data_IF_820153031598
#
_entry.id   IF_820153031598
#
_cell.length_a   1.000
_cell.length_b   1.000
_cell.length_c   1.000
_cell.angle_alpha   90.00
_cell.angle_beta   90.00
_cell.angle_gamma   90.00
#
_symmetry.space_group_name_H-M   'P 1'
#
loop_
_entity.id
_entity.type
_entity.pdbx_description
1 polymer ?
#
# COMPACT_ATOMS: atom_id res chain seq x y z
N UNK A 1 24.78 -2.87 21.32
CA UNK A 1 24.96 -4.07 22.14
C UNK A 1 23.91 -4.83 21.94
N UNK A 2 23.80 -5.99 21.06
CA UNK A 2 23.06 -6.85 19.95
C UNK A 2 22.89 -8.10 20.65
N UNK A 3 21.68 -8.61 21.03
CA UNK A 3 21.72 -9.71 21.26
C UNK A 3 21.35 -11.01 20.14
N UNK A 4 21.60 -11.90 20.43
CA UNK A 4 21.46 -13.36 19.95
C UNK A 4 20.27 -14.19 20.12
N UNK A 5 19.96 -14.96 19.03
CA UNK A 5 18.81 -15.84 19.43
C UNK A 5 20.05 -17.23 19.05
N UNK A 6 19.47 -18.33 20.23
CA UNK A 6 20.38 -19.44 20.66
C UNK A 6 19.72 -20.78 19.86
N UNK A 7 20.04 -21.08 19.43
CA UNK A 7 20.38 -22.87 18.80
C UNK A 7 21.54 -23.70 19.79
N UNK A 8 21.09 -24.66 20.43
CA UNK A 8 22.09 -25.57 20.42
C UNK A 8 22.30 -26.88 20.35
N UNK A 9 23.30 -26.83 19.32
CA UNK A 9 23.84 -27.78 18.89
C UNK A 9 24.48 -29.17 20.28
N UNK A 10 24.58 -30.53 19.59
CA UNK A 10 24.75 -31.30 20.55
C UNK A 10 25.98 -31.40 21.69
N UNK A 11 26.85 -30.46 21.05
CA UNK A 11 28.17 -30.27 21.40
C UNK A 11 28.24 -28.75 22.93
N UNK A 12 27.16 -28.07 22.86
CA UNK A 12 27.43 -26.54 24.00
C UNK A 12 27.81 -25.60 23.70
N UNK A 13 28.41 -25.12 22.48
CA UNK A 13 28.81 -24.45 22.08
C UNK A 13 27.99 -23.17 21.71
N UNK A 14 27.57 -22.07 21.92
CA UNK A 14 26.79 -21.03 21.90
C UNK A 14 27.85 -20.39 20.75
N UNK A 15 27.09 -19.58 19.83
CA UNK A 15 27.42 -18.68 18.49
C UNK A 15 27.01 -17.67 18.14
N UNK A 16 27.61 -16.62 18.96
CA UNK A 16 26.63 -15.11 18.82
C UNK A 16 26.66 -14.46 17.46
N UNK A 17 25.22 -14.07 16.94
CA UNK A 17 24.87 -13.26 15.72
C UNK A 17 24.47 -12.61 16.22
N UNK A 18 24.16 -11.37 15.61
CA UNK A 18 23.09 -10.32 16.46
C UNK A 18 22.42 -9.58 14.97
N UNK A 19 21.03 -10.35 14.81
CA UNK A 19 20.61 -10.27 13.60
C UNK A 19 19.12 -10.08 13.61
N UNK A 20 17.97 -10.26 12.44
CA UNK A 20 16.97 -10.52 12.53
C UNK A 20 16.73 -11.68 11.92
N UNK A 21 15.35 -11.88 12.57
CA UNK A 21 14.42 -13.11 12.40
C UNK A 21 13.81 -13.31 11.38
N UNK A 22 14.97 -12.72 9.96
CA UNK A 22 14.37 -12.31 8.83
C UNK A 22 14.89 -12.43 7.58
N UNK A 23 14.79 -14.00 7.29
CA UNK A 23 16.60 -13.95 6.39
C UNK A 23 15.97 -13.27 4.63
N UNK A 24 14.94 -13.99 4.41
CA UNK A 24 14.61 -13.33 2.56
C UNK A 24 13.37 -11.83 3.01
N UNK A 25 13.59 -11.09 2.46
CA UNK A 25 12.40 -9.98 2.19
C UNK A 25 12.65 -9.35 0.80
N UNK A 26 11.22 -9.44 0.13
CA UNK A 26 10.75 -8.97 -1.37
C UNK A 26 9.71 -7.95 -1.39
N UNK A 27 9.39 -7.74 -2.80
CA UNK A 27 8.45 -6.64 -2.64
C UNK A 27 8.06 -6.66 -3.67
N UNK A 28 7.03 -7.47 -4.51
CA UNK A 28 6.90 -7.70 -5.85
C UNK A 28 5.64 -7.10 -6.26
N UNK A 29 5.24 -6.53 -7.19
CA UNK A 29 4.33 -5.95 -7.64
C UNK A 29 3.55 -6.54 -8.62
N UNK A 30 2.12 -6.62 -8.96
CA UNK A 30 1.21 -6.76 -9.97
C UNK A 30 1.56 -5.66 -11.14
N UNK A 31 1.03 -6.13 -12.63
CA UNK A 31 1.53 -5.47 -13.89
C UNK A 31 0.95 -4.34 -13.84
N UNK A 32 -0.11 -4.12 -13.45
CA UNK A 32 -0.98 -2.96 -12.87
C UNK A 32 -0.33 -1.71 -12.01
N UNK A 33 0.42 -2.17 -10.70
CA UNK A 33 0.80 -1.82 -9.71
C UNK A 33 0.13 -1.50 -8.53
N UNK A 34 -1.13 -2.08 -8.55
CA UNK A 34 -2.09 -1.69 -7.70
C UNK A 34 -1.97 -2.73 -6.56
N UNK A 35 -1.37 -3.82 -6.46
CA UNK A 35 -1.16 -4.94 -5.64
C UNK A 35 0.44 -5.02 -5.30
N UNK A 36 0.70 -4.89 -4.48
CA UNK A 36 2.20 -5.11 -3.70
C UNK A 36 2.07 -6.50 -2.58
N UNK A 37 2.66 -7.41 -3.11
CA UNK A 37 3.24 -8.86 -2.50
C UNK A 37 4.52 -8.67 -1.67
N UNK A 38 4.27 -8.54 -0.23
CA UNK A 38 5.52 -8.26 0.46
C UNK A 38 5.77 -9.51 0.81
N UNK A 39 6.52 -10.37 0.97
CA UNK A 39 7.14 -11.65 1.18
C UNK A 39 8.56 -12.03 1.77
N UNK A 40 8.47 -12.67 3.19
CA UNK A 40 9.59 -12.52 3.74
C UNK A 40 9.58 -14.04 4.19
N UNK A 41 10.72 -14.59 4.56
CA UNK A 41 11.17 -15.66 5.30
C UNK A 41 11.52 -15.83 6.74
N UNK A 42 10.74 -16.27 7.82
CA UNK A 42 10.97 -16.29 9.06
C UNK A 42 11.71 -17.22 9.42
N UNK A 43 12.99 -17.18 10.27
CA UNK A 43 13.72 -18.77 10.60
C UNK A 43 13.13 -18.88 12.08
N UNK A 44 12.49 -18.27 12.98
CA UNK A 44 12.30 -18.42 14.09
C UNK A 44 10.46 -17.91 14.61
N UNK A 45 9.74 -18.07 15.67
CA UNK A 45 8.82 -17.51 16.45
C UNK A 45 9.04 -16.10 16.29
N UNK A 46 8.70 -14.90 15.56
CA UNK A 46 8.68 -13.77 15.85
C UNK A 46 7.14 -12.67 15.54
N UNK A 47 6.80 -11.80 16.41
CA UNK A 47 6.00 -10.58 15.95
C UNK A 47 6.07 -9.57 14.51
N UNK A 48 5.94 -9.56 13.68
CA UNK A 48 6.05 -9.16 12.27
C UNK A 48 4.88 -7.93 11.89
N UNK A 49 5.66 -6.45 12.13
CA UNK A 49 4.79 -5.74 12.12
C UNK A 49 5.69 -4.89 10.32
N UNK A 50 4.30 -4.80 9.73
CA UNK A 50 4.96 -4.24 8.18
C UNK A 50 4.05 -2.98 8.05
N UNK A 51 5.13 -1.66 8.02
CA UNK A 51 4.79 0.15 7.62
C UNK A 51 5.44 -0.22 6.37
N UNK A 52 3.59 0.35 5.70
CA UNK A 52 3.59 1.10 4.29
C UNK A 52 3.98 2.67 4.47
N UNK A 53 5.06 3.19 3.91
CA UNK A 53 5.20 4.44 3.95
C UNK A 53 5.75 5.45 3.04
N UNK A 54 5.11 6.79 2.98
CA UNK A 54 5.35 7.59 1.88
C UNK A 54 6.82 8.26 1.62
N UNK A 55 6.83 9.14 0.22
CA UNK A 55 8.44 9.28 -0.09
C UNK A 55 9.06 10.52 1.00
N UNK A 56 7.64 11.04 1.85
CA UNK A 56 8.37 11.97 3.16
C UNK A 56 8.45 10.81 4.35
N UNK A 57 8.17 9.98 4.57
CA UNK A 57 8.22 9.23 5.60
C UNK A 57 7.33 8.80 6.94
N UNK A 58 6.02 9.24 6.32
CA UNK A 58 4.91 9.51 7.05
C UNK A 58 4.38 8.07 6.82
N UNK A 59 3.66 7.39 7.77
CA UNK A 59 3.54 6.32 7.89
C UNK A 59 1.67 5.79 7.10
N UNK A 60 1.63 5.24 6.45
CA UNK A 60 0.47 5.17 5.58
C UNK A 60 -0.44 3.88 6.54
N UNK A 61 0.60 2.78 6.11
CA UNK A 61 -0.77 1.98 6.33
C UNK A 61 0.05 0.71 7.66
N UNK A 62 0.06 0.15 8.49
CA UNK A 62 0.28 -1.16 9.40
C UNK A 62 -0.12 -2.36 9.30
N UNK A 63 0.41 -3.26 8.64
CA UNK A 63 -0.21 -4.76 8.38
C UNK A 63 0.94 -5.44 9.54
N UNK A 64 -0.16 -6.17 10.20
CA UNK A 64 0.23 -6.78 11.40
C UNK A 64 -0.16 -7.94 11.18
N UNK A 65 -0.23 -9.29 11.43
CA UNK A 65 -0.84 -10.84 11.38
C UNK A 65 -0.60 -11.27 12.77
N UNK A 66 -0.22 -10.77 13.92
CA UNK A 66 -0.23 -11.61 15.16
C UNK A 66 1.53 -12.16 15.11
N UNK A 67 2.57 -12.81 15.90
CA UNK A 67 3.17 -13.79 16.05
C UNK A 67 2.69 -14.64 15.19
N UNK A 68 4.01 -15.04 13.72
CA UNK A 68 4.02 -15.88 12.93
C UNK A 68 5.05 -16.90 13.28
N UNK A 69 4.63 -17.82 12.62
CA UNK A 69 5.79 -19.00 13.20
C UNK A 69 6.71 -19.02 11.90
N UNK A 70 7.98 -19.58 12.06
CA UNK A 70 8.89 -19.87 11.24
C UNK A 70 8.38 -20.51 9.62
N UNK A 71 8.83 -20.15 8.69
CA UNK A 71 8.31 -20.26 7.74
C UNK A 71 8.33 -18.84 6.25
N UNK A 72 7.82 -19.44 5.21
CA UNK A 72 7.31 -18.13 4.17
C UNK A 72 5.96 -17.66 4.74
N UNK A 73 6.28 -16.58 4.89
CA UNK A 73 5.23 -15.25 5.30
C UNK A 73 4.92 -14.48 4.50
N UNK A 74 3.08 -14.11 3.77
CA UNK A 74 3.58 -12.67 2.94
C UNK A 74 2.31 -12.00 3.89
N UNK A 75 2.66 -10.73 3.17
CA UNK A 75 1.36 -9.71 3.03
C UNK A 75 0.91 -9.26 1.79
N UNK A 76 -0.19 -9.05 1.72
CA UNK A 76 -0.78 -7.59 0.61
C UNK A 76 -1.02 -6.86 0.95
N UNK A 77 -0.31 -5.50 0.10
CA UNK A 77 -1.14 -4.52 0.16
C UNK A 77 -1.85 -3.49 -0.66
N UNK A 78 -2.81 -3.58 -0.75
CA UNK A 78 -3.62 -2.99 -1.94
C UNK A 78 -3.57 -1.62 -1.95
N UNK A 79 -2.77 -0.99 -2.03
CA UNK A 79 -2.82 0.53 -2.19
C UNK A 79 -3.77 1.54 -1.22
N UNK A 80 -4.32 0.81 0.04
CA UNK A 80 -4.78 1.55 1.33
C UNK A 80 -4.18 2.09 2.42
N UNK A 81 -4.62 3.39 3.47
CA UNK A 81 -3.95 3.68 4.38
C UNK A 81 -4.79 2.37 5.61
N UNK A 82 -4.57 3.22 6.60
CA UNK A 82 -4.99 2.29 7.78
C UNK A 82 -6.47 2.71 8.35
N UNK A 83 -7.64 3.47 7.32
CA UNK A 83 -8.62 3.52 7.39
C UNK A 83 -9.41 2.90 6.08
N UNK A 84 -8.42 2.30 5.57
CA UNK A 84 -8.69 1.48 4.63
C UNK A 84 -8.95 2.25 3.37
N UNK A 85 -8.37 3.39 3.28
CA UNK A 85 -8.87 4.31 2.10
C UNK A 85 -7.92 4.57 1.03
N UNK A 86 -7.93 4.39 -0.21
CA UNK A 86 -7.47 4.23 -1.76
C UNK A 86 -6.07 5.69 -1.23
N UNK A 87 -4.72 5.45 -1.27
CA UNK A 87 -3.54 6.36 -1.06
C UNK A 87 -3.40 6.70 -2.60
N UNK A 88 -3.33 8.00 -2.84
CA UNK A 88 -2.87 8.62 -4.19
C UNK A 88 -1.57 7.72 -4.94
N UNK A 89 -1.58 7.78 -6.01
CA UNK A 89 -0.45 7.09 -7.04
C UNK A 89 1.22 7.89 -6.48
N UNK A 90 2.30 6.72 -6.43
CA UNK A 90 3.31 7.56 -5.79
C UNK A 90 4.14 6.60 -5.56
N UNK A 91 5.54 7.37 -5.40
CA UNK A 91 6.49 5.80 -4.52
C UNK A 91 6.14 5.59 -3.23
N UNK A 92 6.40 4.72 -2.64
CA UNK A 92 6.28 3.87 -1.11
C UNK A 92 7.41 2.99 -0.71
N UNK A 93 7.90 3.11 0.39
CA UNK A 93 8.54 2.03 0.74
C UNK A 93 7.66 1.40 1.93
N UNK A 94 7.84 0.23 1.90
CA UNK A 94 7.51 -1.15 3.09
C UNK A 94 8.91 -0.85 3.93
N UNK A 95 8.90 -0.92 5.28
CA UNK A 95 9.63 -1.33 6.40
C UNK A 95 9.12 -2.40 6.95
N UNK A 96 9.86 -3.44 7.14
CA UNK A 96 9.41 -4.35 7.91
C UNK A 96 10.10 -4.81 9.29
N UNK A 97 9.47 -4.61 10.41
CA UNK A 97 10.23 -4.27 11.73
C UNK A 97 9.94 -5.85 12.47
N UNK A 98 10.50 -6.27 13.21
CA UNK A 98 10.35 -7.57 13.84
C UNK A 98 10.71 -7.39 14.93
N UNK A 99 10.26 -8.16 16.16
CA UNK A 99 9.73 -7.74 17.50
C UNK A 99 9.93 -9.66 18.04
N UNK A 100 10.53 -9.78 19.04
CA UNK A 100 11.16 -11.36 19.58
C UNK A 100 10.99 -10.83 20.28
N UNK A 101 10.96 -12.04 21.26
CA UNK A 101 11.03 -12.00 22.73
C UNK A 101 11.43 -12.87 23.64
N UNK A 102 13.37 -12.84 23.88
CA UNK A 102 13.98 -14.18 24.16
C UNK A 102 13.71 -14.24 25.71
N UNK A 103 13.73 -15.11 26.44
CA UNK A 103 13.11 -15.55 27.87
C UNK A 103 14.67 -15.69 29.12
N UNK A 104 15.46 -14.82 28.40
CA UNK A 104 16.58 -14.67 29.19
C UNK A 104 17.71 -13.53 29.58
N UNK A 105 16.80 -12.02 28.73
CA UNK A 105 17.80 -11.48 28.53
C UNK A 105 16.82 -10.55 29.89
N UNK A 106 17.77 -9.96 31.15
CA UNK A 106 17.75 -8.73 32.34
C UNK A 106 17.18 -7.84 31.65
N UNK A 107 16.03 -7.67 30.48
CA UNK A 107 15.50 -6.94 29.87
C UNK A 107 14.92 -7.02 28.96
N UNK A 108 13.14 -7.36 29.70
CA UNK A 108 11.91 -8.25 29.22
C UNK A 108 11.74 -7.55 27.81
N UNK A 109 12.21 -6.45 27.01
CA UNK A 109 11.07 -5.59 26.22
C UNK A 109 11.83 -5.93 24.80
N UNK A 110 10.57 -6.46 24.22
CA UNK A 110 10.91 -6.27 22.78
C UNK A 110 11.65 -5.86 21.38
N UNK A 111 12.72 -5.96 21.34
CA UNK A 111 13.60 -5.04 20.70
C UNK A 111 12.94 -5.10 18.99
N UNK A 112 12.37 -3.98 18.58
CA UNK A 112 11.92 -3.63 17.68
C UNK A 112 13.05 -3.58 16.76
N UNK A 113 13.44 -4.67 16.02
CA UNK A 113 14.89 -4.35 14.75
C UNK A 113 14.14 -4.13 13.48
N UNK A 114 14.21 -2.98 12.97
CA UNK A 114 13.84 -2.72 11.42
C UNK A 114 15.21 -3.04 10.75
N UNK A 115 14.38 -4.65 9.96
CA UNK A 115 15.27 -5.24 9.18
C UNK A 115 15.74 -5.21 7.83
N UNK A 116 14.60 -4.45 6.74
CA UNK A 116 14.72 -4.22 5.62
C UNK A 116 13.63 -3.03 5.25
N UNK A 117 14.00 -2.54 4.31
CA UNK A 117 13.32 -1.58 3.86
C UNK A 117 13.47 -1.30 2.20
N UNK A 118 12.58 -1.52 1.31
CA UNK A 118 11.95 -1.27 -0.07
C UNK A 118 11.29 -0.48 -0.55
N UNK A 119 11.65 0.13 -1.44
CA UNK A 119 10.69 1.16 -2.78
C UNK A 119 10.39 1.24 -3.98
N UNK A 120 9.12 1.06 -4.01
CA UNK A 120 8.46 0.30 -4.79
C UNK A 120 7.34 1.89 -5.56
N UNK A 121 6.88 1.43 -6.54
CA UNK A 121 6.11 2.94 -7.07
C UNK A 121 4.65 1.39 -6.97
N UNK A 122 3.38 2.44 -6.20
CA UNK A 122 1.99 2.43 -6.51
C UNK A 122 1.47 3.35 -7.38
N UNK A 123 0.48 2.44 -8.20
CA UNK A 123 -0.45 2.83 -8.99
C UNK A 123 -1.68 2.42 -8.17
N UNK A 124 -2.50 3.83 -8.34
CA UNK A 124 -4.09 3.48 -7.64
C UNK A 124 -4.69 2.95 -9.03
N UNK A 125 -5.66 1.43 -8.61
CA UNK A 125 -6.62 1.19 -9.95
C UNK A 125 -7.14 2.37 -10.09
N UNK A 126 -7.17 2.32 -11.66
CA UNK A 126 -7.43 3.48 -12.51
C UNK A 126 -8.80 2.87 -13.40
N UNK A 127 -9.77 4.05 -13.46
CA UNK A 127 -11.00 3.18 -13.93
C UNK A 127 -11.53 1.96 -13.60
N UNK A 128 -12.39 2.22 -12.01
CA UNK A 128 -13.43 1.18 -11.57
C UNK A 128 -14.30 1.92 -12.47
N UNK A 129 -14.87 3.40 -12.67
CA UNK A 129 -16.26 3.99 -12.90
C UNK A 129 -15.92 5.02 -13.81
N UNK A 130 -15.87 5.05 -14.83
CA UNK A 130 -15.80 6.40 -15.95
C UNK A 130 -16.79 7.21 -15.32
N UNK A 131 -16.53 8.32 -14.98
CA UNK A 131 -17.28 9.66 -14.25
C UNK A 131 -17.18 9.94 -13.05
N UNK A 132 -16.36 8.57 -12.22
CA UNK A 132 -16.24 9.07 -10.55
C UNK A 132 -14.86 9.66 -10.65
N UNK A 133 -14.73 10.84 -10.82
CA UNK A 133 -13.54 11.64 -10.60
C UNK A 133 -12.65 11.96 -9.67
N UNK A 134 -13.29 12.03 -8.58
CA UNK A 134 -12.83 12.25 -7.61
C UNK A 134 -12.42 10.47 -6.52
N UNK A 135 -12.76 9.79 -7.69
CA UNK A 135 -12.75 8.50 -6.93
C UNK A 135 -12.95 8.24 -5.24
N UNK A 136 -14.41 8.23 -5.41
CA UNK A 136 -15.34 8.10 -4.20
C UNK A 136 -15.57 6.94 -4.26
N UNK A 137 -16.06 5.98 -5.35
CA UNK A 137 -16.53 4.70 -5.32
C UNK A 137 -17.87 5.18 -6.38
N UNK A 138 -18.23 5.94 -6.52
CA UNK A 138 -19.55 5.81 -7.12
C UNK A 138 -19.71 7.84 -7.84
N UNK A 139 -20.20 7.97 -9.21
CA UNK A 139 -20.83 9.05 -9.44
C UNK A 139 -21.91 9.82 -9.25
N UNK A 140 -21.48 10.86 -9.11
CA UNK A 140 -22.31 12.46 -8.54
C UNK A 140 -21.65 13.72 -8.48
N UNK A 141 -23.03 14.66 -8.09
CA UNK A 141 -22.01 15.95 -8.24
C UNK A 141 -21.05 16.32 -7.50
N UNK A 142 -20.61 15.74 -6.79
CA UNK A 142 -18.78 16.07 -6.43
C UNK A 142 -18.27 15.96 -7.52
N UNK A 143 -17.77 14.56 -7.98
CA UNK A 143 -17.13 14.67 -9.39
C UNK A 143 -17.28 15.59 -10.51
N UNK A 144 -18.55 16.07 -10.66
CA UNK A 144 -18.92 17.34 -11.68
C UNK A 144 -17.98 18.56 -11.09
N UNK A 145 -18.18 18.77 -9.88
CA UNK A 145 -17.60 19.79 -9.51
C UNK A 145 -15.87 19.35 -9.42
N UNK A 146 -14.83 18.63 -8.89
CA UNK A 146 -13.99 18.52 -9.00
C UNK A 146 -13.66 18.81 -10.55
N UNK A 147 -14.38 17.85 -11.81
CA UNK A 147 -13.98 18.09 -13.07
C UNK A 147 -13.88 19.49 -13.26
N UNK A 148 -14.91 20.54 -13.12
CA UNK A 148 -14.97 22.09 -13.14
C UNK A 148 -13.96 22.31 -12.57
N UNK A 149 -13.36 21.99 -11.40
CA UNK A 149 -11.77 22.68 -10.51
C UNK A 149 -11.18 22.48 -11.47
N UNK A 150 -10.48 21.47 -12.00
CA UNK A 150 -9.44 20.85 -12.63
C UNK A 150 -9.62 21.55 -14.31
N UNK A 151 -10.51 21.42 -14.89
CA UNK A 151 -10.36 22.09 -15.95
C UNK A 151 -10.43 23.53 -15.91
N UNK A 152 -11.22 24.35 -15.21
CA UNK A 152 -11.14 26.17 -15.21
C UNK A 152 -10.58 26.98 -14.32
N UNK A 153 -10.16 25.89 -13.05
CA UNK A 153 -9.84 26.99 -11.70
C UNK A 153 -8.18 26.65 -11.59
N UNK A 154 -7.88 25.21 -12.25
CA UNK A 154 -6.27 24.60 -12.30
C UNK A 154 -6.60 23.76 -10.27
N UNK A 155 -7.69 23.22 -10.47
CA UNK A 155 -7.56 22.35 -9.60
C UNK A 155 -6.83 21.05 -9.38
N UNK A 156 -6.57 20.35 -8.36
CA UNK A 156 -5.73 19.60 -8.39
C UNK A 156 -6.14 18.48 -8.96
N UNK A 157 -4.99 17.33 -9.87
CA UNK A 157 -5.01 16.52 -11.40
C UNK A 157 -6.27 15.26 -10.39
N UNK A 158 -6.76 14.77 -11.59
CA UNK A 158 -7.69 13.38 -10.86
C UNK A 158 -6.46 12.66 -10.41
N UNK A 159 -7.22 11.58 -9.37
CA UNK A 159 -6.19 10.65 -9.13
C UNK A 159 -6.35 9.55 -9.67
N UNK A 160 -7.31 9.34 -10.80
CA UNK A 160 -7.27 8.79 -11.72
C UNK A 160 -7.78 9.24 -13.44
N UNK A 161 -6.65 9.41 -13.89
CA UNK A 161 -7.07 10.63 -15.47
C UNK A 161 -8.09 9.25 -16.23
N UNK A 162 -8.09 8.26 -16.22
CA UNK A 162 -9.51 7.65 -17.31
C UNK A 162 -10.89 7.48 -16.38
N UNK A 163 -10.75 7.90 -15.46
CA UNK A 163 -11.91 8.12 -14.92
C UNK A 163 -12.65 9.76 -15.16
N UNK A 164 -12.22 10.82 -15.76
CA UNK A 164 -12.37 12.07 -16.00
C UNK A 164 -12.09 11.73 -17.12
N UNK A 165 -11.70 11.53 -18.27
CA UNK A 165 -12.20 10.72 -19.49
C UNK A 165 -13.29 10.37 -19.15
N UNK A 166 -14.46 10.45 -19.25
CA UNK A 166 -15.77 10.41 -19.35
C UNK A 166 -16.24 9.76 -20.02
N UNK A 167 -15.80 10.24 -21.66
CA UNK A 167 -16.82 9.53 -22.79
C UNK A 167 -15.35 9.06 -23.73
N UNK A 168 -14.17 8.80 -22.85
CA UNK A 168 -13.60 7.27 -23.38
C UNK A 168 -12.52 8.22 -24.21
N UNK A 169 -12.70 9.25 -24.79
CA UNK A 169 -11.82 9.87 -25.97
C UNK A 169 -10.23 9.70 -25.84
N UNK A 170 -9.41 9.14 -24.98
CA UNK A 170 -8.24 9.01 -24.07
C UNK A 170 -7.88 10.78 -24.01
N UNK A 171 -8.82 11.52 -22.91
CA UNK A 171 -8.15 12.94 -22.38
C UNK A 171 -8.93 13.47 -21.71
N UNK A 172 -8.82 14.35 -20.85
CA UNK A 172 -9.74 15.06 -20.23
C UNK A 172 -10.23 16.13 -20.65
N UNK A 173 -10.95 16.51 -21.30
CA UNK A 173 -11.36 18.04 -21.74
C UNK A 173 -13.09 18.19 -21.30
N UNK A 174 -13.18 19.10 -21.86
CA UNK A 174 -14.98 19.99 -21.82
C UNK A 174 -15.77 19.03 -22.08
N UNK A 175 -15.93 18.34 -23.34
CA UNK A 175 -16.64 17.08 -23.44
C UNK A 175 -16.96 15.86 -22.19
N UNK A 176 -15.89 15.63 -22.01
CA UNK A 176 -16.09 14.98 -20.50
C UNK A 176 -17.10 15.17 -19.39
N UNK A 177 -16.77 17.28 -19.29
CA UNK A 177 -17.38 17.39 -18.17
C UNK A 177 -19.39 17.26 -18.69
N UNK A 178 -18.97 17.81 -20.10
CA UNK A 178 -20.95 18.00 -20.89
C UNK A 178 -21.04 15.94 -20.57
N UNK A 179 -20.49 15.44 -20.73
CA UNK A 179 -21.16 14.02 -20.86
C UNK A 179 -21.44 13.63 -19.44
N UNK A 180 -20.89 14.03 -18.73
CA UNK A 180 -21.13 14.05 -17.18
C UNK A 180 -22.83 14.60 -16.43
N UNK A 181 -22.24 15.93 -17.21
CA UNK A 181 -23.85 16.92 -16.63
C UNK A 181 -24.98 15.95 -17.53
N UNK A 182 -25.07 15.69 -19.08
CA UNK A 182 -25.56 14.79 -19.77
C UNK A 182 -26.28 13.52 -19.02
N UNK A 183 -25.26 12.80 -18.44
CA UNK A 183 -25.86 11.82 -17.72
C UNK A 183 -26.52 11.70 -16.33
N UNK A 184 -25.77 12.72 -15.57
CA UNK A 184 -26.71 12.67 -14.35
C UNK A 184 -27.78 13.85 -14.00
N UNK A 185 -28.06 14.53 -14.97
CA UNK A 185 -29.13 15.23 -14.99
C UNK A 185 -30.26 15.56 -16.33
N UNK A 186 -29.44 15.06 -17.37
CA UNK A 186 -30.76 14.95 -18.79
C UNK A 186 -31.23 13.69 -19.07
N UNK A 187 -30.45 12.54 -18.53
CA UNK A 187 -31.09 10.62 -18.88
C UNK A 187 -30.06 10.57 -19.89
N UNK A 188 -28.64 11.51 -20.08
CA UNK A 188 -27.91 10.75 -21.58
C UNK A 188 -27.68 9.08 -20.97
N UNK A 189 -26.68 8.64 -22.13
CA UNK A 189 -25.60 7.27 -21.88
C UNK A 189 -25.55 7.33 -20.34
N UNK A 190 -25.06 6.28 -19.93
CA UNK A 190 -24.02 5.74 -18.65
C UNK A 190 -22.72 5.95 -19.70
N UNK A 191 -21.50 6.22 -19.02
CA UNK A 191 -20.55 5.98 -19.43
C UNK A 191 -20.18 4.57 -20.02
N UNK A 192 -19.20 4.51 -20.59
CA UNK A 192 -18.73 2.94 -21.16
C UNK A 192 -17.93 2.65 -20.02
N UNK A 193 -18.09 1.26 -19.60
CA UNK A 193 -17.60 0.13 -18.81
C UNK A 193 -15.56 0.40 -18.96
N UNK A 194 -14.99 0.28 -18.27
CA UNK A 194 -13.17 0.25 -17.81
C UNK A 194 -13.17 -1.17 -18.31
#
# INVERSE_FOLDING_TARGET
MYVVESWSDSSGGQFFAIGTDVLNFEVTSSENQNEHYINYILIDFSDVVVEVRDQSNVLVKTLFDGGQVSGTCSFVWEGTDNSDQPVTSGSYRVVLVDSCIYWNVVDSTPVNVVTKEVWFSHVQPCCEIRGDVDHSGGMDVADMTYLVARLFFGGPPPPCEDEGDVDGSGGINVADLTYLVANLFLGGPPPDGC
#
